data_IF_609243527116
#
_entry.id   IF_609243527116
#
_cell.length_a   1.000
_cell.length_b   1.000
_cell.length_c   1.000
_cell.angle_alpha   90.00
_cell.angle_beta   90.00
_cell.angle_gamma   90.00
#
_symmetry.space_group_name_H-M   'P 1'
#
loop_
_entity.id
_entity.type
_entity.pdbx_description
1 polymer ?
#
# COMPACT_ATOMS: atom_id res chain seq x y z
N UNK A 1 -16.45 -3.39 -33.75
CA UNK A 1 -15.92 -2.41 -33.25
C UNK A 1 -15.83 -2.20 -31.76
N UNK A 2 -16.72 -2.64 -30.89
CA UNK A 2 -16.89 -2.49 -29.46
C UNK A 2 -15.19 -2.79 -29.14
N UNK A 3 -14.86 -3.93 -29.43
CA UNK A 3 -13.07 -4.39 -28.67
C UNK A 3 -12.15 -3.79 -29.28
N UNK A 4 -11.97 -2.57 -30.48
CA UNK A 4 -10.87 -1.38 -31.08
C UNK A 4 -11.18 -0.19 -30.04
N UNK A 5 -12.70 -0.20 -29.65
CA UNK A 5 -12.85 1.28 -28.62
C UNK A 5 -12.00 0.85 -27.27
N UNK A 6 -12.61 -0.51 -27.08
CA UNK A 6 -12.13 -0.74 -25.41
C UNK A 6 -10.53 -0.97 -25.21
N UNK A 7 -10.00 -1.39 -26.27
CA UNK A 7 -8.43 -1.59 -26.68
C UNK A 7 -8.22 0.10 -26.31
N UNK A 8 -8.77 0.96 -26.70
CA UNK A 8 -8.26 2.41 -27.49
C UNK A 8 -8.28 3.51 -25.84
N UNK A 9 -9.86 2.66 -25.29
CA UNK A 9 -9.92 3.28 -24.42
C UNK A 9 -8.78 3.02 -22.95
N UNK A 10 -8.56 1.43 -22.71
CA UNK A 10 -7.41 0.49 -21.78
C UNK A 10 -6.26 1.17 -22.72
N UNK A 11 -5.50 1.73 -23.42
CA UNK A 11 -4.19 1.77 -23.93
C UNK A 11 -3.86 3.42 -23.49
N UNK A 12 -5.38 4.95 -23.32
CA UNK A 12 -5.33 5.80 -22.97
C UNK A 12 -4.99 5.88 -21.77
N UNK A 13 -5.82 5.39 -20.62
CA UNK A 13 -6.11 5.07 -19.74
C UNK A 13 -4.76 4.49 -19.14
N UNK A 14 -3.72 3.74 -19.67
CA UNK A 14 -2.39 2.80 -19.32
C UNK A 14 -1.37 4.35 -19.53
N UNK A 15 -1.41 4.91 -20.81
CA UNK A 15 -0.61 6.30 -21.38
C UNK A 15 -0.85 6.86 -19.63
N UNK A 16 -1.76 7.78 -19.13
CA UNK A 16 -2.34 8.55 -18.29
C UNK A 16 -1.77 7.98 -17.04
N UNK A 17 -1.56 6.63 -16.76
CA UNK A 17 -1.23 6.33 -15.62
C UNK A 17 0.30 6.11 -15.63
N UNK A 18 0.65 5.96 -16.43
CA UNK A 18 1.90 5.89 -16.93
C UNK A 18 2.98 7.45 -17.13
N UNK A 19 2.32 8.37 -17.25
CA UNK A 19 2.52 9.55 -17.08
C UNK A 19 2.19 10.44 -15.53
N UNK A 20 1.50 9.83 -14.87
CA UNK A 20 1.18 10.01 -13.55
C UNK A 20 2.20 9.38 -12.65
N UNK A 21 2.67 8.20 -12.73
CA UNK A 21 3.72 7.28 -12.17
C UNK A 21 5.09 8.37 -13.05
N UNK A 22 5.41 8.78 -13.82
CA UNK A 22 6.36 9.28 -14.30
C UNK A 22 6.31 11.00 -13.97
N UNK A 23 5.25 11.70 -13.27
CA UNK A 23 4.85 13.00 -12.25
C UNK A 23 5.38 12.15 -10.91
N UNK A 24 5.11 11.70 -10.23
CA UNK A 24 5.17 11.16 -9.29
C UNK A 24 6.75 11.02 -9.04
N UNK A 25 7.53 9.96 -9.71
CA UNK A 25 8.84 9.69 -9.60
C UNK A 25 10.00 10.74 -9.81
N UNK A 26 9.09 12.10 -10.42
CA UNK A 26 9.84 13.19 -10.93
C UNK A 26 10.19 13.84 -9.96
N UNK A 27 9.09 13.90 -8.87
CA UNK A 27 8.87 14.87 -7.52
C UNK A 27 9.68 13.74 -5.89
N UNK A 28 9.72 12.56 -6.24
CA UNK A 28 10.49 11.94 -5.50
C UNK A 28 12.24 12.78 -6.02
N UNK A 29 12.60 12.29 -7.38
CA UNK A 29 13.72 13.42 -7.57
C UNK A 29 13.75 14.48 -6.91
N UNK A 30 13.19 15.56 -7.01
CA UNK A 30 13.38 16.72 -7.23
C UNK A 30 13.27 17.03 -4.91
N UNK A 31 12.42 16.17 -4.51
CA UNK A 31 12.44 16.15 -3.07
C UNK A 31 14.08 15.66 -2.73
N UNK A 32 14.84 14.62 -3.63
CA UNK A 32 16.25 14.15 -3.09
C UNK A 32 17.66 15.34 -3.78
N UNK A 33 16.61 15.66 -4.40
CA UNK A 33 17.56 17.55 -4.86
C UNK A 33 17.87 17.83 -3.57
N UNK A 34 16.49 18.81 -3.48
CA UNK A 34 16.00 19.79 -2.29
C UNK A 34 17.16 19.27 -1.00
N UNK A 35 17.01 17.99 -0.96
CA UNK A 35 17.42 17.36 0.56
C UNK A 35 19.15 17.30 0.20
N UNK A 36 19.56 16.93 -1.08
CA UNK A 36 20.88 17.40 -1.02
C UNK A 36 21.57 18.60 -1.69
N UNK A 37 20.69 19.35 -1.65
CA UNK A 37 21.45 20.75 -1.28
C UNK A 37 21.45 21.58 -0.49
N UNK A 38 20.40 21.35 0.03
CA UNK A 38 20.82 21.33 1.78
C UNK A 38 20.91 20.49 2.78
N UNK A 39 22.04 19.82 2.05
CA UNK A 39 23.03 19.37 3.07
C UNK A 39 22.35 18.23 4.15
N UNK A 40 21.11 17.70 3.63
CA UNK A 40 20.73 16.67 4.56
C UNK A 40 21.72 15.36 4.72
N UNK A 41 21.47 15.36 6.39
CA UNK A 41 22.53 13.52 6.94
C UNK A 41 21.55 12.81 5.79
N UNK A 42 22.53 11.69 5.00
CA UNK A 42 21.76 10.74 4.64
C UNK A 42 21.26 9.66 5.56
N UNK A 43 21.40 9.43 6.75
CA UNK A 43 20.09 8.89 7.45
C UNK A 43 18.83 10.01 8.05
N UNK A 44 18.96 11.31 8.10
CA UNK A 44 17.36 12.00 8.02
C UNK A 44 16.75 11.82 6.41
N UNK A 45 17.50 11.80 5.49
CA UNK A 45 16.92 11.32 3.99
C UNK A 45 16.69 10.07 4.37
N UNK A 46 17.30 9.14 4.83
CA UNK A 46 16.34 7.80 4.56
C UNK A 46 15.32 7.89 5.24
N UNK A 47 14.97 8.26 6.49
CA UNK A 47 14.24 8.47 7.28
C UNK A 47 12.67 8.95 6.94
N UNK A 48 12.94 10.07 5.94
CA UNK A 48 12.40 11.35 4.97
C UNK A 48 11.91 10.00 4.12
N UNK A 49 12.40 9.22 3.37
CA UNK A 49 12.01 8.73 2.03
C UNK A 49 11.39 7.32 2.38
N UNK A 50 11.46 6.61 3.73
CA UNK A 50 10.58 5.58 4.38
C UNK A 50 9.43 6.24 4.93
N UNK A 51 9.27 6.76 5.51
CA UNK A 51 8.22 7.86 5.61
C UNK A 51 6.93 7.77 4.46
N UNK A 52 7.54 9.07 3.09
CA UNK A 52 6.49 8.87 2.07
C UNK A 52 6.23 7.15 1.00
N UNK A 53 7.32 6.44 1.58
CA UNK A 53 6.81 5.44 1.06
C UNK A 53 6.12 4.63 1.56
N UNK A 54 6.39 5.13 3.39
CA UNK A 54 5.00 3.95 3.86
C UNK A 54 3.30 5.13 3.76
N UNK A 55 3.48 6.22 3.62
CA UNK A 55 2.28 6.85 3.34
C UNK A 55 1.64 6.63 1.98
N UNK A 56 2.37 6.36 0.81
CA UNK A 56 2.22 6.06 -0.49
C UNK A 56 1.43 4.61 -0.26
N UNK A 57 2.12 3.68 0.33
CA UNK A 57 1.48 1.99 0.35
C UNK A 57 0.30 2.09 1.61
N UNK A 58 -0.04 2.86 2.42
CA UNK A 58 -1.03 2.55 2.86
C UNK A 58 -2.15 3.68 2.30
N UNK A 59 -1.96 4.19 1.65
CA UNK A 59 -2.84 5.14 0.47
C UNK A 59 -3.26 4.14 -0.73
N UNK A 60 -2.26 3.64 -1.10
CA UNK A 60 -2.42 2.52 -2.51
C UNK A 60 -3.35 1.59 -1.85
N UNK A 61 -3.36 1.01 -0.48
CA UNK A 61 -3.68 -0.13 0.02
C UNK A 61 -4.74 0.27 0.55
N UNK A 62 -5.49 1.43 1.00
CA UNK A 62 -6.43 1.75 1.44
C UNK A 62 -7.37 1.62 0.64
N UNK A 63 -7.14 2.00 -0.66
CA UNK A 63 -7.87 2.70 -1.99
C UNK A 63 -8.17 1.04 -2.40
N UNK A 64 -7.53 0.27 -2.45
CA UNK A 64 -7.56 -0.98 -2.70
C UNK A 64 -8.65 -2.26 -1.77
N UNK A 65 -8.61 -1.78 -0.48
CA UNK A 65 -9.89 -2.54 0.18
C UNK A 65 -11.04 -1.69 0.37
N UNK A 66 -11.20 -0.33 0.00
CA UNK A 66 -12.32 0.39 -0.32
C UNK A 66 -13.22 0.30 -1.72
N UNK A 67 -12.31 0.26 -2.51
CA UNK A 67 -13.21 0.09 -3.84
C UNK A 67 -12.78 -1.20 -4.52
N UNK A 68 -14.09 -1.72 -4.75
CA UNK A 68 -13.78 -3.11 -5.75
C UNK A 68 -13.62 -3.02 -7.23
N UNK A 69 -13.46 -1.91 -7.96
CA UNK A 69 -12.97 -1.95 -9.05
C UNK A 69 -11.51 -2.03 -9.26
N UNK A 70 -10.63 -1.79 -8.30
CA UNK A 70 -8.91 -2.19 -8.12
C UNK A 70 -9.14 -3.71 -8.19
N UNK A 71 -9.84 -4.24 -7.65
CA UNK A 71 -9.68 -5.96 -7.25
C UNK A 71 -9.75 -7.08 -8.17
N UNK A 72 -8.94 -6.60 -9.31
CA UNK A 72 -8.66 -7.89 -10.49
C UNK A 72 -6.89 -8.29 -10.78
N UNK A 73 -7.35 -9.17 -10.71
CA UNK A 73 -5.82 -9.85 -11.32
C UNK A 73 -5.09 -9.18 -11.90
N UNK A 74 -5.30 -8.36 -13.42
CA UNK A 74 -4.54 -7.62 -14.22
C UNK A 74 -4.18 -6.34 -13.16
N UNK A 75 -4.76 -5.85 -12.47
CA UNK A 75 -4.92 -4.87 -11.40
C UNK A 75 -3.29 -5.35 -10.26
N UNK A 76 -3.75 -6.78 -9.66
CA UNK A 76 -2.29 -7.18 -9.18
C UNK A 76 -0.84 -6.90 -10.34
N UNK A 77 -0.83 -6.98 -11.41
CA UNK A 77 0.14 -7.23 -11.80
C UNK A 77 0.56 -6.05 -12.41
N UNK A 78 -0.37 -5.38 -12.61
CA UNK A 78 -0.07 -3.86 -12.78
C UNK A 78 0.82 -3.23 -11.29
N UNK A 79 0.00 -3.11 -9.99
CA UNK A 79 0.85 -2.61 -9.11
C UNK A 79 1.94 -3.64 -8.48
N UNK A 80 2.46 -4.71 -8.94
CA UNK A 80 3.58 -5.37 -8.87
C UNK A 80 4.86 -4.74 -9.80
N UNK A 81 4.11 -4.23 -11.53
CA UNK A 81 5.22 -3.54 -11.87
C UNK A 81 5.52 -2.09 -11.91
N UNK A 82 4.34 -1.41 -11.26
CA UNK A 82 4.53 -0.06 -10.72
C UNK A 82 5.66 0.00 -9.85
N UNK A 83 5.34 -0.87 -8.61
CA UNK A 83 5.47 -1.04 -7.40
C UNK A 83 7.65 -1.02 -7.37
N UNK A 84 7.85 -2.32 -8.26
CA UNK A 84 9.27 -2.67 -8.90
C UNK A 84 10.28 -1.24 -9.40
N UNK A 85 9.19 -0.45 -10.43
CA UNK A 85 9.73 0.68 -11.01
C UNK A 85 9.89 1.44 -9.76
N UNK A 86 9.29 2.04 -8.46
CA UNK A 86 9.31 3.10 -7.51
C UNK A 86 10.61 2.30 -6.57
N UNK A 87 10.87 1.14 -6.34
CA UNK A 87 11.84 0.06 -6.29
C UNK A 87 13.25 0.84 -6.41
N UNK A 88 13.37 0.51 -7.80
CA UNK A 88 14.48 0.70 -8.92
C UNK A 88 14.58 2.61 -8.75
N UNK A 89 13.80 3.30 -8.73
CA UNK A 89 14.00 4.79 -8.72
C UNK A 89 14.98 5.13 -7.06
N UNK A 90 13.99 4.43 -6.37
CA UNK A 90 14.41 5.08 -4.65
C UNK A 90 16.01 3.61 -4.41
N UNK A 91 16.13 3.01 -5.06
CA UNK A 91 17.65 2.39 -5.58
C UNK A 91 18.46 3.29 -6.20
N UNK A 92 18.21 3.68 -6.69
CA UNK A 92 19.20 5.08 -7.87
C UNK A 92 19.36 6.08 -6.99
N UNK A 93 18.91 6.60 -5.76
CA UNK A 93 18.82 7.10 -5.22
C UNK A 93 19.60 7.42 -4.11
N UNK A 94 20.14 5.72 -3.93
CA UNK A 94 20.59 5.91 -2.31
C UNK A 94 19.96 5.11 -0.82
N UNK A 95 18.71 5.25 -1.49
CA UNK A 95 17.61 5.43 -0.42
C UNK A 95 17.82 3.49 -0.20
N UNK A 96 18.03 3.37 0.89
CA UNK A 96 17.90 2.12 1.41
C UNK A 96 17.09 1.59 2.69
N UNK A 97 16.22 1.24 2.22
CA UNK A 97 15.06 0.50 3.18
C UNK A 97 14.36 -1.46 3.10
N UNK A 98 14.10 -0.99 4.01
CA UNK A 98 14.06 -2.79 4.86
C UNK A 98 12.47 -3.19 4.21
N UNK A 99 11.68 -2.39 4.23
CA UNK A 99 9.80 -2.67 3.97
C UNK A 99 9.25 -0.92 2.94
N UNK A 100 9.93 -1.79 2.12
CA UNK A 100 9.01 -0.69 0.80
C UNK A 100 8.02 -1.54 0.71
N UNK A 101 6.75 -0.73 0.29
CA UNK A 101 5.64 -1.13 -0.19
C UNK A 101 4.86 -2.46 0.48
N UNK A 102 5.14 -2.80 1.93
CA UNK A 102 4.58 -4.00 2.20
C UNK A 102 3.58 -4.36 1.82
N UNK A 103 2.91 -3.39 2.51
CA UNK A 103 1.67 -3.62 2.03
C UNK A 103 0.79 -3.93 0.82
N UNK A 104 0.94 -3.01 0.24
CA UNK A 104 -0.07 -3.12 -1.41
C UNK A 104 1.00 -3.98 -2.61
N UNK A 105 1.77 -4.21 -2.06
CA UNK A 105 2.84 -5.65 -2.67
C UNK A 105 2.16 -6.97 -2.01
N UNK A 106 1.99 -7.36 -0.90
CA UNK A 106 1.17 -8.52 -0.39
C UNK A 106 -0.25 -8.50 -0.79
N UNK A 107 -0.76 -7.30 -1.11
CA UNK A 107 -2.09 -7.09 -1.51
C UNK A 107 -2.72 -7.86 -2.99
N UNK A 108 -1.55 -7.36 -4.07
CA UNK A 108 -1.09 -7.29 -5.10
C UNK A 108 -0.73 -9.04 -5.36
N UNK A 109 -0.25 -9.35 -4.71
CA UNK A 109 0.17 -10.51 -4.50
C UNK A 109 -1.08 -11.70 -3.94
N UNK A 110 -2.10 -11.04 -3.30
CA UNK A 110 -3.20 -11.90 -3.26
C UNK A 110 -4.02 -12.02 -4.28
N UNK A 111 -3.92 -10.67 -4.78
CA UNK A 111 -4.71 -10.72 -6.28
C UNK A 111 -4.06 -11.22 -7.19
N UNK A 112 -3.31 -11.47 -7.78
CA UNK A 112 -2.47 -12.32 -8.67
C UNK A 112 -2.58 -13.83 -8.15
N UNK A 113 -2.85 -14.02 -7.30
CA UNK A 113 -2.56 -15.16 -6.58
C UNK A 113 -3.77 -16.37 -7.28
N UNK A 114 -3.81 -17.67 -7.71
CA UNK A 114 -4.09 -18.53 -8.39
C UNK A 114 -5.39 -18.84 -7.43
N UNK A 115 -6.75 -18.26 -7.53
CA UNK A 115 -7.59 -18.45 -7.07
C UNK A 115 -8.19 -20.12 -6.45
N UNK A 116 -7.80 -21.06 -7.68
CA UNK A 116 -7.87 -22.40 -7.19
C UNK A 116 -7.53 -22.98 -5.65
N UNK A 117 -6.10 -22.13 -6.26
CA UNK A 117 -5.88 -22.49 -4.27
C UNK A 117 -7.30 -22.43 -3.03
N UNK A 118 -7.80 -21.23 -3.35
CA UNK A 118 -8.54 -20.43 -2.27
C UNK A 118 -9.41 -21.90 -2.52
N UNK A 119 -10.15 -22.56 -4.15
CA UNK A 119 -11.19 -22.98 -4.15
C UNK A 119 -11.14 -24.32 -3.54
N UNK A 120 -9.60 -25.17 -3.29
CA UNK A 120 -9.11 -26.52 -2.90
C UNK A 120 -8.81 -26.56 -1.14
N UNK A 121 -8.72 -25.40 -0.78
CA UNK A 121 -8.44 -25.70 0.11
C UNK A 121 -9.77 -25.74 1.91
N UNK A 122 -9.06 -26.76 2.40
CA UNK A 122 -9.82 -27.70 3.27
C UNK A 122 -10.20 -27.37 4.49
N UNK A 123 -10.69 -25.80 4.53
CA UNK A 123 -10.80 -24.86 5.63
C UNK A 123 -9.30 -23.80 6.36
N UNK A 124 -8.45 -24.76 5.77
CA UNK A 124 -7.22 -24.21 6.31
C UNK A 124 -6.92 -23.21 5.49
N UNK A 125 -7.23 -21.89 6.03
CA UNK A 125 -6.38 -20.51 5.19
C UNK A 125 -5.23 -20.33 5.47
N UNK A 126 -4.69 -20.82 6.03
CA UNK A 126 -2.99 -20.61 6.58
C UNK A 126 -1.83 -20.80 5.28
N UNK A 127 -2.38 -20.63 4.23
CA UNK A 127 -1.67 -20.56 2.77
C UNK A 127 -1.85 -19.34 2.43
N UNK A 128 -3.01 -18.65 2.79
CA UNK A 128 -3.66 -16.51 2.53
C UNK A 128 -2.71 -16.07 3.24
N UNK A 129 -2.42 -16.74 5.12
CA UNK A 129 -1.68 -16.05 6.12
C UNK A 129 0.03 -16.23 5.66
N UNK A 130 -0.09 -16.97 4.83
CA UNK A 130 1.75 -17.31 4.46
C UNK A 130 1.87 -16.55 2.98
N UNK A 131 0.99 -16.31 2.12
CA UNK A 131 1.14 -15.03 1.21
C UNK A 131 1.06 -13.75 1.23
N UNK A 132 0.35 -13.41 2.71
CA UNK A 132 0.04 -11.98 2.88
C UNK A 132 0.51 -11.59 4.42
N UNK A 133 1.59 -12.10 5.45
CA UNK A 133 1.90 -12.09 6.50
C UNK A 133 1.76 -10.79 7.32
N UNK A 134 1.66 -9.61 6.58
CA UNK A 134 1.34 -8.44 6.91
C UNK A 134 -0.04 -7.74 6.36
N UNK A 135 -0.70 -8.51 6.03
CA UNK A 135 -2.00 -8.24 5.89
C UNK A 135 -2.63 -8.95 6.87
N UNK A 136 -3.41 -8.04 7.68
CA UNK A 136 -4.80 -8.94 8.66
C UNK A 136 -5.55 -9.52 8.08
N UNK A 137 -6.26 -10.56 8.82
CA UNK A 137 -7.19 -11.26 8.26
C UNK A 137 -8.61 -10.57 7.44
N UNK A 138 -8.61 -9.13 8.32
CA UNK A 138 -9.52 -8.79 7.59
C UNK A 138 -9.41 -8.07 5.95
N UNK A 139 -7.93 -7.48 6.11
CA UNK A 139 -7.96 -6.77 4.77
C UNK A 139 -7.70 -8.10 3.57
N UNK A 140 -7.37 -8.89 3.88
CA UNK A 140 -7.26 -10.05 3.36
C UNK A 140 -8.39 -10.58 2.82
N UNK A 141 -9.44 -10.59 3.80
CA UNK A 141 -10.63 -11.18 3.50
C UNK A 141 -11.91 -10.14 2.35
N UNK A 142 -11.16 -8.59 2.67
CA UNK A 142 -11.99 -7.84 1.93
C UNK A 142 -11.27 -7.86 0.37
N UNK A 143 -10.07 -8.30 0.36
CA UNK A 143 -9.57 -8.05 -1.03
C UNK A 143 -10.37 -9.45 -1.83
N UNK A 144 -10.28 -10.40 -1.20
CA UNK A 144 -10.95 -11.86 -1.76
C UNK A 144 -12.51 -11.29 -1.85
N UNK A 145 -13.74 -10.86 -1.34
CA UNK A 145 -14.98 -10.25 -1.48
C UNK A 145 -14.84 -9.42 -2.77
N UNK A 146 -14.25 -8.86 -2.60
CA UNK A 146 -14.17 -7.30 -3.63
C UNK A 146 -13.24 -8.02 -5.13
N UNK A 147 -12.74 -9.53 -5.12
CA UNK A 147 -12.25 -9.77 -5.64
C UNK A 147 -13.30 -9.71 -7.50
N UNK A 148 -13.10 -9.58 -8.00
CA UNK A 148 -13.55 -9.46 -9.85
C UNK A 148 -12.56 -9.98 -10.87
N UNK A 149 -13.61 -11.54 -11.54
CA UNK A 149 -12.78 -11.57 -12.73
C UNK A 149 -12.40 -10.85 -13.74
N UNK A 150 -11.72 -11.09 -14.64
CA UNK A 150 -10.61 -10.57 -15.77
C UNK A 150 -10.15 -11.70 -16.37
N UNK A 151 -9.68 -11.11 -17.66
CA UNK A 151 -9.02 -11.61 -18.67
C UNK A 151 -7.70 -12.21 -18.00
N UNK A 152 -6.95 -12.35 -16.86
CA UNK A 152 -5.72 -12.91 -16.42
C UNK A 152 -6.53 -13.67 -15.28
N UNK A 153 -7.50 -13.92 -14.28
CA UNK A 153 -8.19 -14.88 -13.84
C UNK A 153 -9.62 -15.03 -14.10
N UNK A 154 -10.42 -16.04 -14.52
CA UNK A 154 -11.51 -15.48 -15.06
C UNK A 154 -11.95 -17.23 -13.78
N UNK A 155 -11.56 -17.33 -12.52
CA UNK A 155 -12.15 -18.01 -11.50
C UNK A 155 -12.65 -17.22 -10.79
N UNK A 156 -13.93 -17.39 -10.23
CA UNK A 156 -14.75 -16.59 -9.62
C UNK A 156 -14.23 -17.79 -7.99
N UNK A 157 -14.41 -16.90 -6.97
CA UNK A 157 -14.02 -17.48 -5.76
C UNK A 157 -15.64 -17.72 -5.22
N UNK A 158 -16.27 -18.85 -4.63
CA UNK A 158 -16.88 -19.66 -4.51
C UNK A 158 -17.87 -18.60 -2.87
N UNK A 159 -19.18 -18.48 -2.96
CA UNK A 159 -19.49 -17.83 -2.24
C UNK A 159 -19.03 -18.25 -0.18
N UNK A 160 -19.52 -19.64 -0.38
CA UNK A 160 -19.31 -20.83 0.76
C UNK A 160 -17.44 -20.33 1.55
N UNK A 161 -16.94 -20.32 0.30
CA UNK A 161 -15.22 -19.98 0.77
C UNK A 161 -15.24 -19.17 1.59
N UNK A 162 -16.12 -18.17 0.98
CA UNK A 162 -15.72 -16.82 1.60
C UNK A 162 -16.11 -16.82 3.12
N UNK A 163 -17.68 -17.48 3.32
CA UNK A 163 -18.14 -17.50 4.61
C UNK A 163 -17.65 -18.36 5.32
N UNK A 164 -16.86 -19.30 4.92
CA UNK A 164 -15.60 -20.14 5.54
C UNK A 164 -14.44 -19.49 6.19
N UNK A 165 -14.42 -18.25 5.52
CA UNK A 165 -13.36 -17.82 5.82
C UNK A 165 -13.96 -16.57 6.96
N UNK A 166 -14.68 -16.08 6.66
CA UNK A 166 -15.31 -15.16 7.84
C UNK A 166 -15.69 -16.01 8.95
N UNK A 167 -15.93 -16.97 9.13
CA UNK A 167 -16.56 -17.91 10.47
C UNK A 167 -15.44 -18.39 10.95
N UNK A 168 -14.21 -18.29 10.39
CA UNK A 168 -13.03 -18.90 10.70
C UNK A 168 -12.15 -17.34 11.97
N UNK A 169 -12.36 -16.15 10.98
CA UNK A 169 -11.96 -15.15 11.47
C UNK A 169 -12.82 -14.34 13.33
N UNK A 170 -13.91 -14.54 12.75
CA UNK A 170 -15.25 -14.82 14.15
C UNK A 170 -14.01 -15.52 15.48
N UNK A 171 -13.92 -16.80 14.66
CA UNK A 171 -13.79 -17.62 16.19
C UNK A 171 -12.02 -17.56 16.49
N UNK A 172 -11.42 -16.86 15.78
CA UNK A 172 -9.75 -16.25 16.30
C UNK A 172 -10.39 -15.15 17.06
N UNK A 173 -10.85 -13.89 16.50
CA UNK A 173 -11.22 -12.94 17.36
C UNK A 173 -11.99 -13.27 18.63
N UNK A 174 -13.06 -13.85 18.39
CA UNK A 174 -13.49 -14.84 19.95
C UNK A 174 -12.35 -15.42 20.97
N UNK A 175 -11.19 -16.06 20.27
CA UNK A 175 -10.65 -16.10 21.14
C UNK A 175 -9.62 -15.64 21.94
N UNK A 176 -9.35 -14.46 21.44
CA UNK A 176 -8.62 -13.17 21.55
C UNK A 176 -9.04 -12.30 22.83
N UNK A 177 -10.36 -12.36 22.39
CA UNK A 177 -11.12 -11.16 23.53
C UNK A 177 -11.70 -12.38 24.62
N UNK A 178 -11.40 -13.40 25.22
CA UNK A 178 -11.80 -13.99 26.29
C UNK A 178 -10.32 -13.82 27.02
N UNK A 179 -9.09 -13.85 26.72
CA UNK A 179 -8.38 -13.32 27.01
C UNK A 179 -8.32 -11.98 27.18
N UNK A 180 -8.85 -11.16 26.89
CA UNK A 180 -8.71 -9.54 27.18
C UNK A 180 -10.14 -9.02 27.90
N UNK A 181 -10.81 -9.18 28.86
CA UNK A 181 -12.04 -8.79 29.52
C UNK A 181 -11.89 -7.22 28.92
N UNK A 182 -13.52 -7.30 28.09
CA UNK A 182 -14.01 -5.78 27.59
C UNK A 182 -13.54 -5.35 26.08
N UNK A 183 -14.70 -5.07 25.44
CA UNK A 183 -15.21 -4.15 25.07
C UNK A 183 -15.99 -4.52 23.62
N UNK A 184 -17.55 -3.79 23.41
CA UNK A 184 -18.47 -4.20 22.41
C UNK A 184 -18.08 -5.12 21.01
N UNK A 185 -18.68 -5.75 20.62
CA UNK A 185 -18.24 -6.78 19.55
C UNK A 185 -18.12 -6.30 18.20
N UNK A 186 -19.16 -4.81 17.92
CA UNK A 186 -19.58 -4.32 16.93
C UNK A 186 -18.54 -3.36 15.85
N UNK A 187 -17.70 -2.86 16.79
CA UNK A 187 -17.16 -1.09 16.53
C UNK A 187 -15.53 -1.86 16.52
N UNK A 188 -15.26 -2.96 16.11
CA UNK A 188 -14.11 -3.60 16.01
C UNK A 188 -13.72 -4.22 14.39
N UNK A 189 -15.02 -4.56 13.98
CA UNK A 189 -14.53 -5.53 12.54
C UNK A 189 -14.21 -3.73 11.60
N UNK A 190 -14.38 -2.06 11.97
CA UNK A 190 -14.04 -1.60 10.85
C UNK A 190 -12.58 -0.94 11.34
N UNK A 191 -12.70 -0.68 12.42
CA UNK A 191 -11.39 0.09 13.02
C UNK A 191 -9.78 -0.63 12.40
N UNK A 192 -9.84 -1.86 12.28
CA UNK A 192 -8.58 -2.68 11.92
C UNK A 192 -8.54 -2.97 9.97
N UNK A 193 -9.45 -2.67 9.60
CA UNK A 193 -9.81 -2.34 7.75
C UNK A 193 -8.17 -1.65 7.42
N UNK A 194 -8.29 -0.12 7.99
CA UNK A 194 -7.59 0.66 7.03
C UNK A 194 -6.18 1.23 7.52
N UNK A 195 -5.33 1.33 7.30
CA UNK A 195 -3.58 1.55 7.52
C UNK A 195 -3.80 2.78 8.03
N UNK A 196 -3.43 3.49 9.10
CA UNK A 196 -3.62 4.64 9.58
C UNK A 196 -2.42 5.32 8.82
N UNK A 197 -2.85 6.32 8.04
CA UNK A 197 -2.37 7.20 7.74
C UNK A 197 -1.45 8.46 8.42
N UNK A 198 -1.85 8.64 9.49
CA UNK A 198 -1.32 9.58 10.42
C UNK A 198 -0.37 8.61 11.42
N UNK A 199 -0.38 7.58 11.16
CA UNK A 199 0.88 6.80 12.21
C UNK A 199 2.57 7.24 11.39
N UNK A 200 3.58 8.08 12.22
CA UNK A 200 5.25 8.33 12.04
C UNK A 200 5.77 7.45 12.51
N UNK A 201 6.42 6.48 11.46
CA UNK A 201 7.50 5.37 11.70
C UNK A 201 8.17 6.03 12.84
N UNK A 202 8.82 5.62 14.15
CA UNK A 202 9.28 5.87 15.28
C UNK A 202 11.05 5.67 14.28
N UNK A 203 11.64 6.64 14.22
CA UNK A 203 13.22 6.93 14.32
C UNK A 203 13.91 7.00 15.07
N UNK A 204 15.19 6.50 15.13
CA UNK A 204 16.67 7.09 16.00
C UNK A 204 17.33 8.03 15.24
N UNK A 205 18.01 8.74 15.41
CA UNK A 205 18.68 9.45 15.32
C UNK A 205 20.31 9.04 15.76
N UNK A 206 20.74 8.92 15.14
CA UNK A 206 22.65 8.96 15.65
C UNK A 206 23.22 10.21 15.60
N UNK A 207 23.13 10.89 16.64
CA UNK A 207 23.36 12.44 16.64
C UNK A 207 25.26 12.18 16.90
N UNK A 208 26.05 11.04 17.14
CA UNK A 208 27.17 11.31 16.55
C UNK A 208 27.83 11.18 15.34
N UNK A 209 26.72 10.98 14.32
CA UNK A 209 27.00 11.44 12.85
C UNK A 209 26.56 12.76 12.07
N UNK A 210 25.72 13.43 12.69
CA UNK A 210 25.03 14.69 12.65
C UNK A 210 26.19 16.00 12.79
N UNK A 211 26.58 16.54 12.04
CA UNK A 211 26.73 18.06 12.58
C UNK A 211 25.87 18.78 12.49
N UNK A 212 25.89 19.15 14.38
CA UNK A 212 24.60 20.14 15.14
C UNK A 212 23.82 21.29 13.86
N UNK A 213 24.55 21.99 13.42
CA UNK A 213 23.58 23.12 12.60
C UNK A 213 23.06 23.10 11.77
N UNK A 214 22.79 21.71 11.09
CA UNK A 214 21.68 21.34 10.31
C UNK A 214 20.30 20.80 10.79
N UNK A 215 20.08 20.41 11.64
CA UNK A 215 19.25 19.94 12.30
C UNK A 215 17.85 20.94 12.56
N UNK A 216 18.85 22.05 13.41
CA UNK A 216 17.63 23.06 13.76
C UNK A 216 17.33 24.13 12.95
N UNK A 217 18.26 24.49 11.61
CA UNK A 217 18.38 25.46 10.77
C UNK A 217 17.46 25.18 9.54
N UNK A 218 17.47 23.78 9.52
CA UNK A 218 17.25 23.54 7.92
C UNK A 218 16.20 21.81 7.79
N UNK A 219 16.35 20.63 9.02
CA UNK A 219 15.75 19.74 8.88
C UNK A 219 13.91 20.05 9.76
N UNK A 220 13.93 20.36 10.49
CA UNK A 220 12.96 20.78 11.80
C UNK A 220 11.98 21.58 10.56
N UNK A 221 12.01 22.87 10.30
CA UNK A 221 11.02 23.81 9.49
C UNK A 221 10.91 22.74 8.51
N UNK A 222 11.99 21.97 7.55
CA UNK A 222 10.92 21.32 6.27
C UNK A 222 10.33 20.11 6.49
N UNK A 223 10.64 19.33 7.72
CA UNK A 223 9.74 18.63 8.42
C UNK A 223 8.29 19.05 8.63
N UNK A 224 8.51 20.31 9.08
CA UNK A 224 7.09 20.81 9.49
C UNK A 224 6.02 21.52 8.03
N UNK A 225 7.08 21.43 7.33
CA UNK A 225 6.47 22.38 5.60
C UNK A 225 6.19 20.92 4.94
N UNK A 226 6.56 19.69 5.52
CA UNK A 226 6.79 18.55 4.41
C UNK A 226 5.12 18.13 5.16
N UNK A 227 4.88 18.37 6.06
CA UNK A 227 3.52 17.85 6.92
C UNK A 227 2.31 18.84 6.25
N UNK A 228 2.81 20.00 5.34
CA UNK A 228 1.88 20.88 4.88
C UNK A 228 1.89 20.42 3.09
N UNK A 229 3.17 20.08 2.68
CA UNK A 229 3.35 19.65 1.21
C UNK A 229 2.72 17.57 1.34
N UNK A 230 2.70 17.32 2.85
CA UNK A 230 1.97 15.99 2.80
C UNK A 230 0.21 15.71 1.92
N UNK A 231 -0.48 17.16 2.72
CA UNK A 231 -1.70 17.76 2.89
C UNK A 231 -1.96 17.68 1.50
N UNK A 232 -0.92 18.36 0.00
CA UNK A 232 -1.11 18.93 -0.84
C UNK A 232 -0.69 17.34 -1.89
N UNK A 233 0.50 16.15 -1.29
CA UNK A 233 0.39 15.00 -2.18
C UNK A 233 -1.13 14.16 -1.83
N UNK A 234 -1.71 14.21 -0.88
CA UNK A 234 -2.36 13.76 -0.09
C UNK A 234 -3.87 14.53 -1.30
N UNK A 235 -3.92 15.77 -1.39
CA UNK A 235 -4.37 16.09 -1.83
C UNK A 235 -4.32 16.26 -4.13
N UNK A 236 -3.01 16.13 -4.00
CA UNK A 236 -2.82 15.44 -5.61
C UNK A 236 -3.14 14.35 -5.80
N UNK A 237 -3.04 13.02 -5.11
CA UNK A 237 -2.93 11.62 -4.96
C UNK A 237 -4.74 11.72 -4.84
N UNK A 238 -5.56 12.47 -4.06
CA UNK A 238 -6.88 12.20 -4.04
C UNK A 238 -7.35 12.93 -5.46
N UNK A 239 -7.15 14.40 -5.71
CA UNK A 239 -7.23 14.50 -7.17
C UNK A 239 -7.24 13.82 -8.18
N UNK A 240 -6.02 12.59 -8.21
CA UNK A 240 -5.39 12.00 -9.34
C UNK A 240 -7.01 10.75 -9.48
N UNK A 241 -7.38 10.44 -7.85
CA UNK A 241 -8.04 8.78 -8.04
C UNK A 241 -9.34 9.26 -8.55
N UNK A 242 -10.02 10.65 -8.35
CA UNK A 242 -11.31 11.08 -7.73
C UNK A 242 -11.97 11.96 -9.17
N UNK A 243 -10.57 11.66 -10.23
CA UNK A 243 -10.51 12.52 -11.57
C UNK A 243 -10.92 11.41 -12.50
#
# INVERSE_FOLDING_TARGET
MEVIILNRKNQKKNQENQLLLKKLLIRLDKFNEELNDNYFPIQLKQIFFNQIIYLIDAELANNLFEFDQYCQCGNGFQIKLTVSQFEERLSKLNIKNLHNFTKIKQASECLAMNKVIINNADDKYHAISDISPELNYLQVLRLLKNFQIDEFDNVEIPKEKIELFENFIKKKLKKNSKTNKKNDDDDVFENDLNIDMNYIIPYQIDYSKIDCDGWEKIAKPMILKSKKQFNFLDKEINKLLND
#
